data_IF_599659292715
#
_entry.id   IF_599659292715
#
_cell.length_a   1.000
_cell.length_b   1.000
_cell.length_c   1.000
_cell.angle_alpha   90.00
_cell.angle_beta   90.00
_cell.angle_gamma   90.00
#
_symmetry.space_group_name_H-M   'P 1'
#
loop_
_entity.id
_entity.type
_entity.pdbx_description
1 polymer ?
#
# COMPACT_ATOMS: atom_id res chain seq x y z
N UNK A 1 29.39 41.77 -42.09
CA UNK A 1 29.78 40.82 -41.41
C UNK A 1 28.82 39.88 -40.54
N UNK A 2 28.57 39.24 -40.97
CA UNK A 2 27.15 38.30 -41.05
C UNK A 2 27.68 37.57 -39.51
N UNK A 3 26.62 37.32 -38.83
CA UNK A 3 26.42 35.99 -37.78
C UNK A 3 25.20 35.76 -37.63
N UNK A 4 24.71 34.39 -38.35
CA UNK A 4 23.03 33.89 -37.78
C UNK A 4 23.46 32.41 -38.47
N UNK A 5 22.50 31.22 -37.72
CA UNK A 5 21.87 31.93 -36.12
C UNK A 5 21.66 30.01 -35.97
N UNK A 6 20.60 29.67 -34.97
CA UNK A 6 20.87 28.48 -34.38
C UNK A 6 21.41 27.56 -34.09
N UNK A 7 21.13 26.99 -32.93
CA UNK A 7 21.08 25.86 -32.36
C UNK A 7 20.03 25.55 -31.03
N UNK A 8 18.49 25.04 -31.01
CA UNK A 8 18.16 24.97 -29.53
C UNK A 8 19.08 23.13 -28.85
N UNK A 9 18.80 23.32 -27.35
CA UNK A 9 19.44 21.71 -27.39
C UNK A 9 20.80 21.44 -26.72
N UNK A 10 21.04 21.12 -25.63
CA UNK A 10 20.74 20.59 -24.78
C UNK A 10 20.32 20.89 -23.16
N UNK A 11 19.11 21.47 -23.08
CA UNK A 11 18.36 20.80 -21.64
C UNK A 11 19.03 19.34 -21.79
N UNK A 12 19.92 18.62 -21.23
CA UNK A 12 19.82 17.32 -20.81
C UNK A 12 19.15 17.07 -19.51
N UNK A 13 18.13 16.34 -20.05
CA UNK A 13 17.09 15.94 -19.78
C UNK A 13 17.52 14.49 -18.78
N UNK A 14 17.63 15.57 -17.22
CA UNK A 14 17.58 14.54 -15.98
C UNK A 14 16.35 14.27 -15.91
N UNK A 15 16.61 12.87 -16.24
CA UNK A 15 15.28 11.67 -15.83
C UNK A 15 15.15 11.89 -13.83
N UNK A 16 15.36 13.11 -13.50
CA UNK A 16 15.57 13.54 -12.31
C UNK A 16 13.67 13.28 -11.81
N UNK A 17 14.15 12.28 -10.92
CA UNK A 17 12.89 12.04 -9.70
C UNK A 17 12.25 13.13 -9.49
N UNK A 18 11.01 13.51 -9.24
CA UNK A 18 10.40 14.70 -8.71
C UNK A 18 10.45 15.42 -7.88
N UNK A 19 11.11 16.59 -7.47
CA UNK A 19 11.94 17.47 -6.88
C UNK A 19 10.67 17.33 -5.15
N UNK A 20 11.07 16.70 -4.13
CA UNK A 20 10.03 17.11 -3.13
C UNK A 20 10.06 18.26 -2.76
N UNK A 21 9.02 19.38 -3.17
CA UNK A 21 8.74 20.68 -3.38
C UNK A 21 7.84 20.87 -2.14
N UNK A 22 6.87 19.80 -1.50
CA UNK A 22 5.89 20.21 -0.47
C UNK A 22 6.48 19.92 0.26
N UNK A 23 5.80 20.91 2.18
CA UNK A 23 5.95 20.34 3.14
C UNK A 23 4.73 20.70 4.18
N UNK A 24 4.37 19.55 5.10
CA UNK A 24 3.69 20.04 6.04
C UNK A 24 4.22 19.89 7.55
N UNK A 25 4.21 21.61 8.73
CA UNK A 25 4.47 21.29 9.51
C UNK A 25 3.35 20.63 10.82
N UNK A 26 4.09 19.86 11.58
CA UNK A 26 3.31 19.16 12.94
C UNK A 26 4.27 19.54 13.61
N UNK A 27 3.45 19.95 15.30
CA UNK A 27 4.29 19.82 16.51
C UNK A 27 4.26 18.83 17.50
N UNK A 28 5.39 18.72 17.96
CA UNK A 28 5.57 17.83 18.78
C UNK A 28 5.81 17.82 20.13
N UNK A 29 5.56 17.49 21.38
CA UNK A 29 6.31 17.57 22.29
C UNK A 29 7.95 17.00 22.56
N UNK A 30 8.74 17.27 23.89
CA UNK A 30 9.40 16.56 23.82
C UNK A 30 9.57 14.93 23.81
N UNK A 31 8.70 14.52 24.55
CA UNK A 31 8.67 13.11 24.73
C UNK A 31 8.26 12.45 23.75
N UNK A 32 7.23 13.01 22.96
CA UNK A 32 6.55 12.49 21.61
C UNK A 32 7.88 12.56 20.68
N UNK A 33 8.51 13.90 20.39
CA UNK A 33 9.96 13.61 20.02
C UNK A 33 10.86 12.23 20.05
N UNK A 34 11.16 12.12 21.47
CA UNK A 34 12.02 11.34 22.07
C UNK A 34 11.70 9.65 21.69
N UNK A 35 10.50 9.38 21.52
CA UNK A 35 9.62 8.37 21.18
C UNK A 35 10.00 7.90 19.40
N UNK A 36 9.49 9.29 18.68
CA UNK A 36 10.06 9.01 17.12
C UNK A 36 11.52 9.02 17.16
N UNK A 37 12.16 9.83 18.22
CA UNK A 37 13.86 9.24 17.20
C UNK A 37 14.20 7.77 17.53
N UNK A 38 14.02 7.76 18.82
CA UNK A 38 14.09 6.00 18.83
C UNK A 38 13.35 5.15 18.16
N UNK A 39 12.60 5.11 17.32
CA UNK A 39 11.65 4.24 16.55
C UNK A 39 12.92 4.49 15.44
N UNK A 40 12.84 6.01 14.69
CA UNK A 40 13.89 5.96 13.64
C UNK A 40 15.27 5.43 14.13
N UNK A 41 15.70 5.93 14.96
CA UNK A 41 17.10 4.91 15.61
C UNK A 41 17.20 3.12 15.34
N UNK A 42 15.98 2.46 15.82
CA UNK A 42 15.67 1.02 15.81
C UNK A 42 16.21 0.44 14.49
N UNK A 43 15.33 1.49 13.40
CA UNK A 43 15.57 1.25 11.90
C UNK A 43 16.96 1.79 11.10
N UNK A 44 17.76 2.30 11.90
CA UNK A 44 18.87 3.31 11.42
C UNK A 44 18.55 4.33 10.41
N UNK A 45 17.97 5.04 10.76
CA UNK A 45 17.31 6.37 9.82
C UNK A 45 16.91 7.39 10.49
N UNK A 46 17.52 8.22 10.24
CA UNK A 46 17.07 9.63 10.69
C UNK A 46 15.54 9.97 10.30
N UNK A 47 15.26 10.83 11.72
CA UNK A 47 13.81 11.37 12.21
C UNK A 47 13.00 11.59 11.17
N UNK A 48 13.00 12.63 10.12
CA UNK A 48 12.69 12.78 9.25
C UNK A 48 12.42 12.02 7.95
N UNK A 49 13.17 11.12 7.30
CA UNK A 49 13.51 9.88 6.82
C UNK A 49 12.26 8.92 7.03
N UNK A 50 12.55 8.34 8.27
CA UNK A 50 11.81 7.51 9.11
C UNK A 50 9.86 7.99 9.17
N UNK A 51 9.65 9.17 9.59
CA UNK A 51 8.54 10.13 9.27
C UNK A 51 7.80 9.68 8.36
N UNK A 52 8.57 10.29 7.16
CA UNK A 52 7.87 10.08 5.76
C UNK A 52 7.49 8.63 5.62
N UNK A 53 8.62 7.91 5.98
CA UNK A 53 8.30 6.37 5.27
C UNK A 53 7.08 6.07 6.11
N UNK A 54 6.66 5.79 7.27
CA UNK A 54 6.03 5.80 8.40
C UNK A 54 4.66 6.28 7.55
N UNK A 55 4.02 7.63 7.28
CA UNK A 55 3.43 8.33 7.10
C UNK A 55 2.89 7.80 5.71
N UNK A 56 3.60 7.51 4.76
CA UNK A 56 3.65 7.68 3.55
C UNK A 56 2.88 5.66 3.34
N UNK A 57 3.55 4.85 4.56
CA UNK A 57 3.37 3.73 4.69
C UNK A 57 1.58 3.36 5.30
N UNK A 58 1.22 4.84 6.04
CA UNK A 58 0.02 4.32 6.78
C UNK A 58 -1.11 4.96 5.85
N UNK A 59 -0.72 6.25 4.95
CA UNK A 59 -1.39 6.77 3.53
C UNK A 59 -1.50 5.52 2.96
N UNK A 60 -0.94 5.10 2.28
CA UNK A 60 -1.21 3.24 1.71
C UNK A 60 -1.40 2.28 2.54
N UNK A 61 -1.95 2.07 3.64
CA UNK A 61 -2.69 1.24 4.13
C UNK A 61 -4.05 0.52 3.60
N UNK A 62 -4.71 1.56 3.04
CA UNK A 62 -5.90 1.33 2.58
C UNK A 62 -5.34 0.30 1.24
N UNK A 63 -4.28 0.35 0.77
CA UNK A 63 -4.05 -0.64 -0.33
C UNK A 63 -2.72 -1.40 -0.22
N UNK A 64 -2.85 -2.12 1.23
CA UNK A 64 -1.53 -3.07 1.58
C UNK A 64 -2.24 -3.75 0.97
N UNK A 65 -1.01 -4.67 0.01
CA UNK A 65 -1.36 -5.72 -0.78
C UNK A 65 -1.01 -7.24 -0.09
N UNK A 66 -0.71 -6.85 1.02
CA UNK A 66 -0.18 -7.90 1.71
C UNK A 66 -1.72 -8.47 2.21
N UNK A 67 -2.58 -7.52 2.25
CA UNK A 67 -4.22 -7.92 3.29
C UNK A 67 -4.75 -8.52 2.20
N UNK A 68 -4.69 -7.56 1.06
CA UNK A 68 -5.22 -7.91 -0.19
C UNK A 68 -5.18 -9.36 -0.43
N UNK A 69 -3.58 -10.25 -0.57
CA UNK A 69 -3.40 -11.37 -1.22
C UNK A 69 -4.03 -12.11 -0.26
N UNK A 70 -3.85 -11.86 1.36
CA UNK A 70 -4.39 -12.83 2.67
C UNK A 70 -6.09 -12.96 2.12
N UNK A 71 -6.93 -11.78 2.06
CA UNK A 71 -8.29 -11.60 1.47
C UNK A 71 -8.63 -12.53 0.41
N UNK A 72 -8.04 -13.03 -0.54
CA UNK A 72 -7.90 -13.74 -1.88
C UNK A 72 -7.62 -14.93 -1.56
N UNK A 73 -6.78 -14.96 -0.46
CA UNK A 73 -6.25 -16.84 -0.08
C UNK A 73 -7.20 -17.19 1.15
N UNK A 74 -7.95 -16.40 1.70
CA UNK A 74 -9.22 -16.42 2.45
C UNK A 74 -10.80 -16.65 1.07
N UNK A 75 -10.76 -16.41 0.46
CA UNK A 75 -11.96 -16.17 -0.56
C UNK A 75 -11.34 -17.50 -1.25
N UNK A 76 -10.57 -18.25 -1.77
CA UNK A 76 -10.08 -19.54 -2.40
C UNK A 76 -10.34 -20.45 -1.20
N UNK A 77 -10.26 -20.38 -0.36
CA UNK A 77 -10.04 -21.31 1.10
C UNK A 77 -11.54 -21.89 1.19
N UNK A 78 -12.52 -20.66 1.34
CA UNK A 78 -13.72 -20.77 1.81
C UNK A 78 -14.96 -20.93 0.52
N UNK A 79 -14.45 -20.93 -0.58
CA UNK A 79 -14.86 -21.07 -2.23
C UNK A 79 -14.64 -22.77 -2.48
N UNK A 80 -13.33 -23.33 -1.83
CA UNK A 80 -12.84 -24.65 -1.94
C UNK A 80 -13.36 -25.67 -0.58
N UNK A 81 -13.60 -24.88 0.41
CA UNK A 81 -13.94 -26.30 1.61
C UNK A 81 -15.10 -26.04 1.43
N UNK A 82 -16.20 -25.03 1.50
CA UNK A 82 -17.53 -25.56 1.24
C UNK A 82 -18.01 -26.92 0.33
N UNK A 83 -17.72 -27.13 -1.15
CA UNK A 83 -18.00 -28.36 -1.63
C UNK A 83 -17.33 -29.65 -1.13
N UNK A 84 -15.85 -29.46 -1.02
CA UNK A 84 -15.27 -30.26 -0.17
C UNK A 84 -15.70 -31.00 1.52
N UNK A 85 -16.42 -30.14 1.98
CA UNK A 85 -16.93 -30.63 3.60
C UNK A 85 -18.26 -31.50 2.60
N UNK A 86 -18.54 -31.05 1.93
CA UNK A 86 -20.10 -31.71 1.60
C UNK A 86 -19.91 -32.84 0.35
N UNK A 87 -18.62 -33.57 0.52
CA UNK A 87 -18.11 -34.43 -0.24
C UNK A 87 -18.13 -34.39 -1.75
N UNK A 88 -18.32 -32.99 -2.55
CA UNK A 88 -18.11 -32.62 -3.47
C UNK A 88 -16.75 -33.02 -4.34
N UNK A 89 -16.79 -33.26 -5.87
CA UNK A 89 -15.40 -33.41 -6.17
C UNK A 89 -15.28 -32.13 -6.67
N UNK A 90 -13.81 -31.43 -6.61
CA UNK A 90 -13.45 -29.88 -7.10
C UNK A 90 -12.94 -30.73 -8.61
N UNK A 91 -13.39 -30.08 -9.73
CA UNK A 91 -12.71 -30.28 -10.66
C UNK A 91 -11.79 -29.00 -11.40
N UNK A 92 -10.59 -29.02 -11.63
CA UNK A 92 -9.53 -28.50 -12.45
C UNK A 92 -10.29 -27.15 -13.01
N UNK A 93 -11.79 -27.26 -13.44
CA UNK A 93 -12.23 -26.22 -14.02
C UNK A 93 -12.95 -25.16 -12.80
N UNK A 94 -13.37 -26.00 -12.07
CA UNK A 94 -13.81 -25.04 -10.83
C UNK A 94 -12.71 -24.40 -10.02
N UNK A 95 -11.71 -25.14 -10.19
CA UNK A 95 -10.83 -24.28 -9.51
C UNK A 95 -10.28 -22.81 -10.29
N UNK A 96 -10.01 -23.48 -11.68
CA UNK A 96 -9.83 -22.41 -12.74
C UNK A 96 -10.79 -20.89 -12.44
N UNK A 97 -12.35 -21.65 -12.38
CA UNK A 97 -13.60 -20.22 -12.08
C UNK A 97 -13.14 -19.29 -10.80
N UNK A 98 -13.17 -20.30 -9.61
CA UNK A 98 -12.68 -19.93 -8.42
C UNK A 98 -11.42 -18.86 -8.54
N UNK A 99 -10.20 -19.16 -8.99
CA UNK A 99 -9.24 -18.48 -9.38
C UNK A 99 -9.46 -16.84 -10.08
N UNK A 100 -10.29 -17.20 -10.97
CA UNK A 100 -10.79 -16.41 -12.06
C UNK A 100 -11.82 -15.12 -11.29
N UNK A 101 -12.54 -15.40 -10.56
CA UNK A 101 -13.65 -14.87 -10.02
C UNK A 101 -12.57 -13.91 -8.44
N UNK A 102 -12.06 -14.88 -7.59
CA UNK A 102 -10.95 -14.40 -6.87
C UNK A 102 -10.32 -12.85 -7.64
N UNK A 103 -9.68 -13.61 -8.53
CA UNK A 103 -8.50 -12.08 -9.41
C UNK A 103 -9.35 -10.98 -9.52
N UNK A 104 -10.60 -11.20 -9.61
CA UNK A 104 -11.77 -9.76 -10.27
C UNK A 104 -11.99 -9.13 -9.00
N UNK A 105 -12.17 -9.96 -8.18
CA UNK A 105 -13.13 -9.31 -6.70
C UNK A 105 -11.87 -9.10 -5.55
N UNK A 106 -10.67 -9.96 -5.62
CA UNK A 106 -10.30 -9.59 -3.92
C UNK A 106 -9.93 -7.98 -4.00
N UNK A 107 -9.47 -7.29 -4.33
CA UNK A 107 -9.60 -6.15 -3.98
C UNK A 107 -10.48 -5.23 -3.66
N UNK A 108 -11.83 -5.34 -3.88
CA UNK A 108 -12.91 -4.41 -3.47
C UNK A 108 -13.19 -5.26 -2.25
N UNK A 109 -13.07 -6.58 -2.18
CA UNK A 109 -13.54 -7.49 -0.47
C UNK A 109 -12.58 -6.90 0.01
N UNK A 110 -11.07 -6.95 -0.03
CA UNK A 110 -10.57 -6.15 0.80
C UNK A 110 -10.45 -5.00 1.32
N UNK A 111 -10.72 -3.67 0.70
CA UNK A 111 -11.25 -2.90 0.44
C UNK A 111 -12.48 -2.53 1.61
N UNK A 112 -13.71 -3.45 1.46
CA UNK A 112 -15.04 -3.84 2.50
C UNK A 112 -14.55 -4.28 3.51
N UNK A 113 -13.77 -5.46 3.63
CA UNK A 113 -13.25 -5.60 4.77
C UNK A 113 -12.55 -4.90 6.34
N UNK A 114 -11.48 -4.46 5.44
CA UNK A 114 -10.71 -3.03 5.87
C UNK A 114 -11.44 -1.60 6.74
N UNK A 115 -12.45 -1.39 6.14
CA UNK A 115 -13.41 -0.49 6.47
C UNK A 115 -14.44 -1.06 7.69
N UNK A 116 -14.60 -1.95 7.28
CA UNK A 116 -14.95 -2.94 8.32
C UNK A 116 -14.55 -2.83 10.15
N UNK A 117 -13.47 -3.42 9.84
CA UNK A 117 -12.20 -3.14 11.13
C UNK A 117 -12.12 -1.73 11.51
N UNK A 118 -11.62 -0.96 10.72
CA UNK A 118 -11.57 0.60 11.23
C UNK A 118 -13.20 1.07 11.55
N UNK A 119 -13.93 0.88 11.27
CA UNK A 119 -15.34 0.73 11.59
C UNK A 119 -15.78 0.51 12.84
N UNK A 120 -14.98 -0.53 13.09
CA UNK A 120 -15.57 -1.55 14.76
C UNK A 120 -14.35 -1.24 15.46
N UNK A 121 -12.73 -0.68 15.27
CA UNK A 121 -12.27 -0.60 16.01
C UNK A 121 -12.32 1.27 16.69
N UNK A 122 -13.24 1.83 16.22
CA UNK A 122 -13.58 3.41 16.21
C UNK A 122 -14.58 3.50 17.10
N UNK A 123 -15.51 2.33 17.34
CA UNK A 123 -16.89 2.19 18.06
C UNK A 123 -16.25 2.04 19.85
N UNK A 124 -14.55 1.28 19.88
CA UNK A 124 -14.15 0.97 21.52
C UNK A 124 -13.29 1.93 21.91
N UNK A 125 -13.39 3.22 21.41
CA UNK A 125 -12.90 3.91 21.77
C UNK A 125 -13.46 5.48 21.97
#
# INVERSE_FOLDING_TARGET
MKLTPDDPTTIASRNGRDSRSESFATRFTRSELTVLSRAAAKDGMKVREWAREALLREARRADDPMFTELIATRMILLNLLKPLAMGQVVTPEDFMRISATVRSDKRKVAQEIQQQYTTASSKEF
#
